data_IF_139664724297
#
_entry.id   IF_139664724297
#
_cell.length_a   1.000
_cell.length_b   1.000
_cell.length_c   1.000
_cell.angle_alpha   90.00
_cell.angle_beta   90.00
_cell.angle_gamma   90.00
#
_symmetry.space_group_name_H-M   'P 1'
#
loop_
_entity.id
_entity.type
_entity.pdbx_description
1 polymer ?
#
# COMPACT_ATOMS: atom_id res chain seq x y z
N UNK A 1 -10.28 -2.21 26.68
CA UNK A 1 -10.71 -3.34 25.79
C UNK A 1 -9.58 -3.23 24.23
N UNK A 2 -9.30 -3.55 24.00
CA UNK A 2 -8.06 -3.55 22.20
C UNK A 2 -9.70 -3.06 21.62
N UNK A 3 -8.99 -2.01 21.10
CA UNK A 3 -10.31 -1.49 19.61
C UNK A 3 -9.00 -1.01 18.59
N UNK A 4 -9.74 -1.43 17.65
CA UNK A 4 -9.60 -1.42 15.96
C UNK A 4 -8.63 0.70 16.11
N UNK A 5 -7.65 0.36 15.63
CA UNK A 5 -7.09 1.92 15.37
C UNK A 5 -7.12 2.22 14.04
N UNK A 6 -7.79 3.42 13.17
CA UNK A 6 -7.63 4.11 12.17
C UNK A 6 -6.75 5.16 12.14
N UNK A 7 -5.88 5.08 11.28
CA UNK A 7 -5.06 6.37 10.87
C UNK A 7 -4.96 6.56 9.33
N UNK A 8 -4.76 8.03 8.80
CA UNK A 8 -4.57 8.75 8.06
C UNK A 8 -3.30 8.69 8.15
N UNK A 9 -2.10 8.83 6.47
CA UNK A 9 -1.09 8.92 6.81
C UNK A 9 -0.75 10.03 6.62
N UNK A 10 -0.07 10.94 7.26
CA UNK A 10 0.12 12.56 7.51
C UNK A 10 1.05 13.03 6.11
N UNK A 11 0.44 14.14 5.80
CA UNK A 11 0.60 15.08 4.51
C UNK A 11 -0.03 14.91 3.14
N UNK A 12 0.66 15.05 2.01
CA UNK A 12 -0.26 15.42 1.42
C UNK A 12 -0.91 13.97 1.09
N UNK A 13 -0.69 12.77 0.76
CA UNK A 13 -1.04 12.10 0.13
C UNK A 13 -2.26 11.87 0.81
N UNK A 14 -2.19 11.93 2.45
CA UNK A 14 -3.63 11.44 3.08
C UNK A 14 -4.25 12.25 2.98
N UNK A 15 -4.21 13.70 3.15
CA UNK A 15 -4.87 14.93 2.61
C UNK A 15 -6.12 14.74 1.47
N UNK A 16 -5.55 14.21 0.32
CA UNK A 16 -6.16 13.53 -0.69
C UNK A 16 -7.55 12.62 -0.30
N UNK A 17 -7.05 11.91 1.00
CA UNK A 17 -7.80 10.64 0.92
C UNK A 17 -8.93 11.01 2.16
N UNK A 18 -8.66 12.20 2.51
CA UNK A 18 -9.58 12.78 3.90
C UNK A 18 -10.65 13.50 3.57
N UNK A 19 -11.00 13.58 2.39
CA UNK A 19 -12.44 14.05 1.98
C UNK A 19 -13.72 13.05 2.00
N UNK A 20 -12.82 11.12 1.97
CA UNK A 20 -13.88 9.74 1.67
C UNK A 20 -13.90 9.15 2.40
N UNK A 21 -14.41 8.52 3.04
CA UNK A 21 -15.39 7.89 4.50
C UNK A 21 -14.38 6.54 4.58
N UNK A 22 -13.03 6.54 4.56
CA UNK A 22 -11.84 5.64 4.87
C UNK A 22 -10.86 5.88 5.43
N UNK A 23 -9.80 4.66 6.10
CA UNK A 23 -8.49 5.66 6.48
C UNK A 23 -7.49 5.24 5.91
N UNK A 24 -5.99 5.39 5.85
CA UNK A 24 -5.10 4.95 5.15
C UNK A 24 -4.39 3.44 5.73
N UNK A 25 -4.96 3.25 7.03
CA UNK A 25 -4.53 1.95 7.86
C UNK A 25 -5.57 1.65 8.53
N UNK A 26 -5.80 0.14 8.83
CA UNK A 26 -6.61 -0.05 10.11
C UNK A 26 -5.88 -0.95 11.34
N UNK A 27 -5.55 -0.83 12.03
CA UNK A 27 -4.90 -1.87 12.80
C UNK A 27 -5.94 -2.12 14.02
N UNK A 28 -5.80 -3.92 13.51
CA UNK A 28 -6.57 -4.97 14.52
C UNK A 28 -5.82 -5.69 15.32
N UNK A 29 -6.15 -5.17 16.76
CA UNK A 29 -5.18 -6.00 17.62
C UNK A 29 -5.66 -7.67 17.64
N UNK A 30 -5.23 -8.35 17.69
CA UNK A 30 -5.21 -10.11 17.52
C UNK A 30 -4.71 -10.70 18.96
N UNK A 31 -3.76 -10.01 19.89
CA UNK A 31 -3.44 -10.36 21.10
C UNK A 31 -2.92 -9.29 21.84
N UNK A 32 -2.15 -9.14 23.32
CA UNK A 32 -1.54 -8.39 23.63
C UNK A 32 -0.66 -7.68 23.10
N UNK A 33 0.10 -8.60 22.13
CA UNK A 33 1.28 -7.90 21.69
C UNK A 33 1.65 -8.47 19.95
N UNK A 34 0.17 -8.35 19.35
CA UNK A 34 0.36 -8.67 18.45
C UNK A 34 -0.78 -7.89 17.66
N UNK A 35 -0.50 -7.22 16.50
CA UNK A 35 -1.79 -6.63 15.57
C UNK A 35 -1.62 -7.19 14.34
N UNK A 36 -2.69 -7.08 13.82
CA UNK A 36 -2.55 -6.84 12.17
C UNK A 36 -3.15 -5.66 11.68
N UNK A 37 -2.46 -5.01 10.28
CA UNK A 37 -2.13 -3.59 10.13
C UNK A 37 -2.76 -4.59 8.47
N UNK A 38 -3.79 -3.18 8.36
CA UNK A 38 -4.66 -3.31 6.38
C UNK A 38 -4.38 -2.12 6.07
N UNK A 39 -4.06 -1.59 4.95
CA UNK A 39 -3.93 -0.85 4.04
C UNK A 39 -5.18 -0.50 3.85
N UNK A 40 -5.53 0.44 3.07
CA UNK A 40 -6.30 0.90 2.01
C UNK A 40 -5.67 0.44 0.61
N UNK A 41 -6.60 0.76 -0.44
CA UNK A 41 -5.95 0.75 -1.33
C UNK A 41 -4.95 1.69 -1.90
N UNK A 42 -4.02 2.25 -2.76
CA UNK A 42 -3.12 2.90 -2.85
C UNK A 42 -3.00 2.86 -4.73
N UNK A 43 -2.87 3.77 -5.33
CA UNK A 43 -2.62 3.92 -6.30
C UNK A 43 -1.11 5.18 -6.28
N UNK A 44 -0.66 5.13 -7.62
CA UNK A 44 0.97 6.09 -7.75
C UNK A 44 0.54 7.07 -7.19
N UNK A 45 0.77 8.14 -6.19
CA UNK A 45 0.89 9.56 -5.41
C UNK A 45 2.32 9.30 -5.39
N UNK A 46 3.00 10.78 -5.25
CA UNK A 46 3.94 11.32 -4.71
C UNK A 46 4.08 11.90 -3.32
N UNK A 47 4.58 11.43 -2.42
CA UNK A 47 4.21 11.33 -0.95
C UNK A 47 4.33 12.77 -0.59
N UNK A 48 4.98 14.01 -1.28
CA UNK A 48 5.12 14.56 -0.97
C UNK A 48 4.17 16.35 -1.60
N UNK A 49 3.88 15.74 -2.27
CA UNK A 49 3.17 16.86 -3.78
C UNK A 49 1.79 16.27 -3.25
N UNK A 50 1.36 14.90 -3.40
CA UNK A 50 0.09 14.66 -3.69
C UNK A 50 -0.43 14.12 -5.00
N UNK A 51 0.08 14.36 -5.96
CA UNK A 51 0.33 14.80 -7.28
C UNK A 51 0.55 13.09 -8.21
N UNK A 52 -0.25 12.77 -8.55
CA UNK A 52 -0.12 11.00 -9.52
C UNK A 52 0.92 11.18 -10.24
N UNK A 53 1.61 10.01 -10.01
CA UNK A 53 2.78 9.41 -10.58
C UNK A 53 2.45 8.79 -11.94
N UNK A 54 2.72 9.13 -13.00
CA UNK A 54 2.17 8.33 -14.15
C UNK A 54 3.33 8.55 -15.36
N UNK A 55 4.06 9.16 -15.18
CA UNK A 55 5.43 9.53 -16.03
C UNK A 55 5.89 8.44 -16.50
N UNK A 56 5.95 6.88 -15.95
CA UNK A 56 6.06 5.29 -16.94
C UNK A 56 5.15 4.79 -15.80
N UNK A 57 5.35 3.22 -16.15
CA UNK A 57 4.65 2.23 -15.18
C UNK A 57 5.19 1.78 -14.42
N UNK A 58 6.76 1.84 -14.29
CA UNK A 58 7.65 1.92 -13.13
C UNK A 58 7.44 2.51 -11.77
N UNK A 59 7.60 4.47 -12.53
CA UNK A 59 7.33 4.96 -11.65
C UNK A 59 6.33 5.20 -10.84
N UNK A 60 5.03 4.51 -11.74
CA UNK A 60 3.97 4.60 -11.03
C UNK A 60 3.64 3.29 -9.81
N UNK A 61 4.20 2.30 -10.24
CA UNK A 61 4.72 1.37 -9.24
C UNK A 61 5.26 1.18 -8.27
N UNK A 62 6.70 2.04 -8.46
CA UNK A 62 7.40 2.83 -6.79
C UNK A 62 6.27 3.46 -6.47
N UNK A 63 5.82 4.55 -6.53
CA UNK A 63 5.16 5.53 -5.99
C UNK A 63 3.77 4.62 -5.36
N UNK A 64 3.39 3.83 -5.90
CA UNK A 64 2.05 2.80 -5.08
C UNK A 64 3.36 2.03 -4.03
N UNK A 65 4.31 1.66 -4.04
CA UNK A 65 4.92 0.90 -2.86
C UNK A 65 5.94 1.99 -1.92
N UNK A 66 5.85 3.01 -2.53
CA UNK A 66 6.01 4.48 -1.31
C UNK A 66 5.08 4.51 -0.46
N UNK A 67 3.90 5.05 -1.01
CA UNK A 67 2.38 5.01 -0.16
C UNK A 67 2.31 4.28 0.49
N UNK A 68 2.27 2.76 0.39
CA UNK A 68 1.80 1.24 1.16
C UNK A 68 3.27 1.53 1.83
N UNK A 69 4.39 1.73 1.76
CA UNK A 69 5.68 1.64 2.94
C UNK A 69 5.49 2.48 3.60
N UNK A 70 5.27 3.87 3.34
CA UNK A 70 4.75 4.78 4.28
C UNK A 70 3.35 4.46 5.04
N UNK A 71 2.50 4.00 4.95
CA UNK A 71 1.44 3.97 5.17
C UNK A 71 1.18 2.57 6.39
N UNK A 72 1.47 1.29 6.56
CA UNK A 72 2.57 0.99 7.08
C UNK A 72 3.56 1.00 8.36
N UNK A 73 4.46 2.03 7.75
CA UNK A 73 5.08 3.05 9.00
C UNK A 73 4.73 3.40 9.89
N UNK A 74 3.85 4.63 9.38
CA UNK A 74 2.76 5.10 9.99
C UNK A 74 2.42 4.54 11.33
N UNK A 75 1.53 3.14 10.89
CA UNK A 75 0.33 2.33 11.53
C UNK A 75 1.66 1.60 12.69
N UNK A 76 3.30 1.50 13.00
CA UNK A 76 3.78 1.07 13.56
C UNK A 76 4.46 -0.22 13.32
N UNK A 77 4.25 -0.74 12.08
CA UNK A 77 5.15 -1.82 11.04
C UNK A 77 6.37 -1.24 10.46
N UNK A 78 7.20 -0.93 11.70
CA UNK A 78 8.76 -0.38 11.02
C UNK A 78 9.65 -0.89 10.47
N UNK A 79 9.52 -2.12 9.97
CA UNK A 79 10.44 -2.62 8.55
C UNK A 79 8.94 -2.08 7.36
N UNK A 80 8.00 -1.96 7.33
CA UNK A 80 7.32 -1.55 6.70
C UNK A 80 7.17 -2.70 5.53
N UNK A 81 6.65 -1.92 3.89
CA UNK A 81 6.56 -3.31 3.25
C UNK A 81 7.28 -4.81 3.81
N UNK A 82 8.64 -5.03 4.26
CA UNK A 82 9.56 -6.03 4.16
C UNK A 82 9.01 -6.81 5.38
N UNK A 83 7.58 -6.45 6.25
CA UNK A 83 6.96 -6.97 7.00
C UNK A 83 5.52 -6.96 6.55
N UNK A 84 5.13 -6.74 5.20
CA UNK A 84 4.13 -7.18 4.56
C UNK A 84 3.73 -8.64 4.53
N UNK A 85 2.90 -9.14 4.96
CA UNK A 85 2.81 -10.35 4.40
C UNK A 85 1.98 -11.03 2.97
N UNK A 86 0.70 -10.00 3.18
CA UNK A 86 -0.34 -10.15 2.36
C UNK A 86 -0.47 -8.93 1.48
N UNK A 87 -0.22 -8.99 -0.06
CA UNK A 87 -0.75 -8.06 -1.30
C UNK A 87 -1.74 -8.74 -1.93
N UNK A 88 -2.91 -7.74 -2.32
CA UNK A 88 -3.38 -7.35 -3.70
C UNK A 88 -3.90 -6.12 -4.27
N UNK A 89 -3.43 -6.75 -5.68
CA UNK A 89 -3.71 -6.02 -7.25
C UNK A 89 -3.98 -6.11 -8.16
N UNK A 90 -4.80 -5.03 -8.52
CA UNK A 90 -5.94 -4.41 -9.47
C UNK A 90 -5.11 -3.98 -10.38
N UNK A 91 -4.96 -4.45 -11.42
CA UNK A 91 -3.92 -4.15 -12.93
C UNK A 91 -5.03 -3.65 -14.04
N UNK A 92 -5.06 -2.66 -15.02
CA UNK A 92 -5.85 -2.48 -15.71
C UNK A 92 -4.97 -3.61 -17.11
N UNK A 93 -3.94 -3.68 -17.04
CA UNK A 93 -3.69 -4.79 -18.36
C UNK A 93 -2.69 -5.86 -17.65
N UNK A 94 -2.50 -7.02 -18.10
CA UNK A 94 -2.09 -8.30 -18.12
C UNK A 94 -0.16 -8.09 -17.99
N UNK A 95 0.13 -7.31 -18.92
CA UNK A 95 1.58 -6.90 -19.19
C UNK A 95 2.32 -6.43 -17.95
N UNK A 96 1.62 -5.56 -17.60
CA UNK A 96 2.10 -4.85 -16.42
C UNK A 96 2.80 -5.52 -15.01
N UNK A 97 2.16 -6.84 -14.82
CA UNK A 97 2.36 -7.40 -13.70
C UNK A 97 4.11 -7.96 -13.83
N UNK A 98 4.64 -8.21 -15.07
CA UNK A 98 6.02 -8.21 -15.18
C UNK A 98 6.77 -7.07 -14.39
N UNK A 99 6.37 -5.80 -14.48
CA UNK A 99 7.36 -4.61 -14.12
C UNK A 99 7.01 -4.26 -12.57
N UNK A 100 5.07 -4.59 -12.04
CA UNK A 100 5.26 -4.45 -10.85
C UNK A 100 6.29 -5.32 -10.07
N UNK A 101 6.33 -6.47 -10.28
CA UNK A 101 6.90 -7.87 -10.11
C UNK A 101 8.68 -7.20 -9.86
N UNK A 102 9.28 -6.84 -10.85
CA UNK A 102 10.60 -6.21 -10.98
C UNK A 102 10.57 -5.32 -10.59
N UNK A 103 9.85 -4.00 -9.97
CA UNK A 103 10.11 -3.28 -9.35
C UNK A 103 10.03 -3.57 -7.69
N UNK A 104 9.02 -4.58 -7.51
CA UNK A 104 8.99 -4.87 -6.12
C UNK A 104 10.40 -5.90 -5.67
N UNK A 105 10.55 -6.12 -6.27
CA UNK A 105 12.55 -7.23 -5.88
C UNK A 105 13.49 -6.80 -6.04
N UNK A 106 13.34 -5.53 -6.61
CA UNK A 106 14.47 -4.65 -6.64
C UNK A 106 14.57 -3.76 -5.30
N UNK A 107 12.92 -3.17 -4.43
CA UNK A 107 13.12 -2.39 -3.63
C UNK A 107 13.67 -3.01 -2.17
N UNK A 108 12.18 -4.50 -2.35
CA UNK A 108 12.19 -5.44 -1.10
C UNK A 108 13.09 -7.00 -1.59
N UNK A 109 14.13 -6.94 -1.92
CA UNK A 109 15.20 -8.22 -2.01
C UNK A 109 14.74 -9.08 -1.39
N UNK A 110 14.76 -10.12 -1.53
CA UNK A 110 14.51 -11.30 -0.48
C UNK A 110 13.18 -11.97 0.49
N UNK A 111 12.24 -10.83 0.01
CA UNK A 111 10.47 -10.99 0.66
C UNK A 111 9.72 -11.58 -0.53
N UNK A 112 9.44 -12.18 -0.16
CA UNK A 112 7.76 -13.06 -0.87
C UNK A 112 6.46 -13.31 -0.24
N UNK A 113 6.15 -12.25 -0.16
CA UNK A 113 4.43 -12.09 0.35
C UNK A 113 3.62 -13.09 -0.24
N UNK A 114 2.35 -13.66 0.21
CA UNK A 114 1.45 -13.87 -0.22
C UNK A 114 0.56 -12.76 -1.26
N UNK A 115 0.15 -13.05 -2.77
CA UNK A 115 -0.15 -12.09 -4.03
C UNK A 115 -1.26 -12.88 -4.12
N UNK A 116 -1.99 -11.96 -4.49
CA UNK A 116 -3.15 -12.13 -5.71
C UNK A 116 -3.14 -10.93 -6.80
N UNK A 117 -3.27 -11.21 -7.98
CA UNK A 117 -3.26 -10.36 -8.71
C UNK A 117 -4.28 -10.29 -9.81
N UNK A 118 -4.86 -9.23 -10.21
CA UNK A 118 -6.41 -9.15 -10.82
C UNK A 118 -6.26 -8.45 -11.86
N UNK A 119 -6.72 -8.82 -13.31
CA UNK A 119 -6.73 -7.69 -14.28
C UNK A 119 -8.29 -6.98 -13.99
N UNK A 120 -8.51 -5.91 -13.96
CA UNK A 120 -9.77 -4.84 -13.84
C UNK A 120 -10.03 -4.31 -15.17
N UNK A 121 -11.39 -3.81 -15.33
CA UNK A 121 -11.73 -2.37 -16.25
C UNK A 121 -11.62 -1.20 -15.81
N UNK A 122 -10.65 -0.88 -14.57
CA UNK A 122 -10.94 0.36 -14.24
C UNK A 122 -10.33 0.34 -12.68
N UNK A 123 -9.66 1.40 -12.50
CA UNK A 123 -8.80 1.77 -11.40
C UNK A 123 -9.61 3.17 -10.94
N UNK A 124 -9.62 4.05 -9.21
CA UNK A 124 -9.69 5.19 -8.93
C UNK A 124 -8.44 6.00 -9.23
N UNK A 125 -8.49 7.07 -9.96
CA UNK A 125 -7.42 7.97 -10.37
C UNK A 125 -7.04 8.07 -11.51
N UNK A 126 -7.78 9.05 -12.62
CA UNK A 126 -7.53 9.17 -14.23
C UNK A 126 -6.24 9.39 -14.12
N UNK A 127 -6.16 8.39 -15.33
CA UNK A 127 -4.40 8.13 -15.74
C UNK A 127 -3.65 7.19 -15.23
N UNK A 128 -3.95 6.21 -14.21
CA UNK A 128 -3.23 5.26 -13.35
C UNK A 128 -3.82 3.91 -14.18
N UNK A 129 -2.69 3.38 -13.53
CA UNK A 129 -2.98 1.80 -14.56
C UNK A 129 -3.57 0.22 -13.55
N UNK A 130 -2.92 0.65 -11.88
CA UNK A 130 -3.26 0.27 -10.77
C UNK A 130 -3.56 0.77 -9.45
N UNK A 131 -3.77 -0.15 -8.65
CA UNK A 131 -4.26 0.01 -7.16
C UNK A 131 -3.93 -0.93 -6.66
N UNK A 132 -3.02 -0.94 -5.96
CA UNK A 132 -2.36 -1.95 -4.32
C UNK A 132 -2.73 -2.06 -3.10
N UNK A 133 -3.20 -2.99 -2.63
CA UNK A 133 -3.28 -2.87 -1.24
C UNK A 133 -2.17 -3.73 -0.14
N UNK A 134 -1.90 -3.48 0.62
CA UNK A 134 -0.73 -4.60 1.85
C UNK A 134 -1.38 -4.85 2.98
N UNK A 135 -0.98 -6.02 3.31
CA UNK A 135 -1.51 -6.43 4.54
C UNK A 135 -0.28 -6.51 5.42
N UNK A 136 -0.17 -5.77 6.89
CA UNK A 136 1.55 -5.99 7.48
C UNK A 136 1.04 -6.47 9.03
N UNK A 137 2.08 -6.99 9.71
CA UNK A 137 2.14 -7.30 11.31
C UNK A 137 2.60 -6.33 12.10
N UNK A 138 2.24 -5.86 13.03
CA UNK A 138 2.67 -5.57 14.45
C UNK A 138 3.09 -6.77 15.88
N UNK A 139 4.13 -6.30 15.77
CA UNK A 139 4.98 -7.01 16.76
C UNK A 139 5.28 -6.55 18.03
N UNK A 140 4.61 -5.98 19.28
CA UNK A 140 4.96 -5.65 20.66
C UNK A 140 5.93 -6.20 20.76
N UNK A 141 7.28 -5.76 21.54
CA UNK A 141 8.00 -6.84 22.70
C UNK A 141 7.69 -6.75 23.73
#
# INVERSE_FOLDING_TARGET
>A
MSSITYQILPGPVGECLKPASYSTTATVPVSPTTSLVFTTGHIGLDLNTGELVNSSIEAEFSAIYDCLDAALKNAGVTGGLFHAYKFVSFLLRAEDERVMQEVFRKRFPGHSPTWTTVVVKGVLGEGMSAEIAAEGVLFAE
#
